data_IF_004456359696
#
_entry.id   IF_004456359696
#
_cell.length_a   1.000
_cell.length_b   1.000
_cell.length_c   1.000
_cell.angle_alpha   90.00
_cell.angle_beta   90.00
_cell.angle_gamma   90.00
#
_symmetry.space_group_name_H-M   'P 1'
#
loop_
_entity.id
_entity.type
_entity.pdbx_description
1 polymer ?
#
# COMPACT_ATOMS: atom_id res chain seq x y z
N UNK A 1 -3.94 30.26 5.38
CA UNK A 1 -4.71 29.48 4.85
C UNK A 1 -3.46 28.31 4.85
N UNK A 2 -4.58 27.27 4.95
CA UNK A 2 -4.17 25.92 5.01
C UNK A 2 -2.84 25.32 3.52
N UNK A 3 -2.09 24.94 4.21
CA UNK A 3 -0.95 24.80 2.82
C UNK A 3 -1.12 23.31 2.64
N UNK A 4 -1.88 22.25 3.18
CA UNK A 4 -2.62 20.97 2.49
C UNK A 4 -1.34 20.15 2.19
N UNK A 5 -0.11 20.22 2.95
CA UNK A 5 0.85 19.33 2.61
C UNK A 5 1.00 17.78 2.55
N UNK A 6 -0.04 17.68 3.86
CA UNK A 6 -0.26 16.34 4.13
C UNK A 6 -1.28 15.73 3.34
N UNK A 7 -2.31 16.50 3.38
CA UNK A 7 -3.35 15.77 2.77
C UNK A 7 -3.24 15.75 0.48
N UNK A 8 -2.10 16.55 0.68
CA UNK A 8 -1.59 16.04 -0.96
C UNK A 8 -0.62 15.02 -1.38
N UNK A 9 0.44 14.98 0.24
CA UNK A 9 1.16 13.76 0.43
C UNK A 9 0.81 12.46 0.38
N UNK A 10 -0.22 12.51 0.66
CA UNK A 10 -1.25 11.14 0.42
C UNK A 10 -1.88 10.80 -0.57
N UNK A 11 -2.89 11.85 -1.08
CA UNK A 11 -3.56 12.00 -2.33
C UNK A 11 -2.62 11.19 -3.21
N UNK A 12 -1.57 11.80 -3.32
CA UNK A 12 -0.43 11.92 -4.85
C UNK A 12 -0.41 10.39 -4.33
N UNK A 13 -0.20 9.90 -3.66
CA UNK A 13 0.41 8.28 -2.73
C UNK A 13 -0.42 7.22 -3.75
N UNK A 14 -1.80 7.84 -2.91
CA UNK A 14 -2.71 7.24 -3.50
C UNK A 14 -3.30 7.16 -4.99
N UNK A 15 -2.67 7.72 -6.02
CA UNK A 15 -3.40 8.48 -6.84
C UNK A 15 -2.83 7.76 -8.16
N UNK A 16 -2.49 6.12 -7.75
CA UNK A 16 -1.58 5.18 -8.79
C UNK A 16 -2.41 3.95 -8.93
N UNK A 17 -2.56 3.35 -10.02
CA UNK A 17 -3.49 1.90 -10.15
C UNK A 17 -2.70 0.98 -9.36
N UNK A 18 -1.33 0.80 -9.73
CA UNK A 18 -0.60 -0.18 -9.33
C UNK A 18 -0.73 -0.18 -7.60
N UNK A 19 -0.23 1.14 -7.09
CA UNK A 19 -0.07 1.19 -6.01
C UNK A 19 -1.59 0.96 -4.63
N UNK A 20 -2.77 1.17 -5.51
CA UNK A 20 -3.84 0.46 -5.03
C UNK A 20 -3.71 -0.79 -5.15
N UNK A 21 -3.77 -1.65 -6.23
CA UNK A 21 -3.96 -2.80 -6.32
C UNK A 21 -2.47 -3.53 -5.30
N UNK A 22 -1.79 -3.20 -5.13
CA UNK A 22 -0.84 -3.63 -4.00
C UNK A 22 -1.19 -3.22 -2.43
N UNK A 23 -2.03 -1.90 -1.96
CA UNK A 23 -3.18 -2.20 -1.28
C UNK A 23 -4.30 -3.13 -1.21
N UNK A 24 -4.45 -3.54 -2.20
CA UNK A 24 -5.46 -4.79 -2.13
C UNK A 24 -4.80 -5.94 -1.41
N UNK A 25 -3.60 -6.47 -1.81
CA UNK A 25 -2.72 -7.10 -2.01
C UNK A 25 -2.30 -7.27 -0.36
N UNK A 26 -1.88 -6.36 -0.15
CA UNK A 26 -1.59 -6.17 1.14
C UNK A 26 -2.19 -6.73 2.28
N UNK A 27 -3.97 -5.69 1.97
CA UNK A 27 -5.55 -5.97 3.09
C UNK A 27 -5.41 -7.65 2.49
N UNK A 28 -5.30 -8.49 1.42
CA UNK A 28 -5.77 -9.69 1.50
C UNK A 28 -4.43 -10.80 1.80
N UNK A 29 -3.16 -10.60 2.41
CA UNK A 29 -2.65 -11.12 3.43
C UNK A 29 -1.44 -11.47 2.35
N UNK A 30 -1.34 -10.77 1.03
CA UNK A 30 -0.01 -10.68 -0.05
C UNK A 30 1.24 -9.75 0.45
N UNK A 31 1.60 -9.68 1.25
CA UNK A 31 2.43 -8.66 1.81
C UNK A 31 3.87 -8.94 1.60
N UNK A 32 4.50 -9.66 0.96
CA UNK A 32 6.00 -9.32 0.99
C UNK A 32 6.23 -8.75 -0.64
N UNK A 33 7.30 -7.73 -0.99
CA UNK A 33 7.72 -7.61 -2.13
C UNK A 33 7.45 -8.59 -3.20
N UNK A 34 7.98 -10.20 -3.08
CA UNK A 34 8.50 -11.14 -4.41
C UNK A 34 6.91 -11.35 -4.55
N UNK A 35 5.67 -11.68 -3.49
CA UNK A 35 4.62 -12.19 -3.35
C UNK A 35 3.88 -11.30 -4.52
N UNK A 36 3.90 -10.16 -4.28
CA UNK A 36 3.09 -8.57 -4.43
C UNK A 36 3.52 -9.14 -6.05
N UNK A 37 4.67 -9.29 -6.29
CA UNK A 37 5.44 -8.87 -7.94
C UNK A 37 5.09 -10.28 -8.91
N UNK A 38 4.66 -11.36 -7.73
CA UNK A 38 3.94 -12.93 -8.58
C UNK A 38 2.39 -12.20 -8.83
N UNK A 39 2.09 -11.95 -7.86
CA UNK A 39 0.48 -11.64 -7.84
C UNK A 39 0.22 -10.60 -9.06
N UNK A 40 1.00 -9.54 -9.01
CA UNK A 40 0.70 -8.46 -10.45
C UNK A 40 1.06 -8.84 -11.37
N UNK A 41 2.13 -9.67 -11.21
CA UNK A 41 2.98 -9.83 -12.82
C UNK A 41 3.65 -8.69 -13.20
N UNK A 42 4.24 -8.07 -12.35
CA UNK A 42 5.47 -6.91 -11.78
C UNK A 42 7.10 -7.20 -11.52
N UNK A 43 7.49 -6.39 -12.21
CA UNK A 43 8.55 -6.48 -11.76
C UNK A 43 8.97 -5.97 -10.06
N UNK A 44 9.64 -6.84 -9.50
CA UNK A 44 10.05 -6.68 -8.09
C UNK A 44 10.35 -5.27 -7.55
N UNK A 45 11.48 -4.63 -8.21
CA UNK A 45 11.63 -3.20 -8.17
C UNK A 45 10.98 -2.39 -8.21
N UNK A 46 9.99 -2.70 -9.39
CA UNK A 46 8.68 -1.76 -9.24
C UNK A 46 8.19 -1.79 -8.29
N UNK A 47 7.64 -2.66 -7.77
CA UNK A 47 6.61 -3.04 -6.73
C UNK A 47 7.39 -2.31 -5.30
N UNK A 48 8.63 -2.60 -5.16
CA UNK A 48 9.42 -1.79 -4.54
C UNK A 48 9.93 -0.59 -4.33
N UNK A 49 9.38 0.37 -5.10
CA UNK A 49 9.68 1.40 -5.52
C UNK A 49 8.26 2.38 -5.25
N UNK A 50 6.98 1.57 -5.48
CA UNK A 50 6.04 1.78 -4.89
C UNK A 50 5.97 1.51 -3.78
N UNK A 51 5.90 0.73 -3.51
CA UNK A 51 5.91 0.49 -1.53
C UNK A 51 6.96 1.68 -0.78
N UNK A 52 8.02 2.27 -1.18
CA UNK A 52 8.71 3.31 -1.02
C UNK A 52 8.27 4.32 -0.65
N UNK A 53 7.04 4.72 -1.70
CA UNK A 53 5.96 5.96 -2.10
C UNK A 53 5.01 5.43 -1.11
N UNK A 54 4.70 4.45 -0.38
CA UNK A 54 3.51 4.14 0.22
C UNK A 54 4.21 4.31 1.60
N UNK A 55 5.10 4.11 1.70
CA UNK A 55 6.10 4.09 3.30
C UNK A 55 6.10 5.69 3.47
N UNK A 56 6.87 5.87 2.83
CA UNK A 56 6.91 8.00 2.89
C UNK A 56 6.04 8.37 3.57
N UNK A 57 4.51 8.09 2.61
CA UNK A 57 3.62 8.78 3.12
C UNK A 57 2.83 8.25 4.44
N UNK A 58 3.49 7.13 5.08
CA UNK A 58 2.83 6.82 5.63
C UNK A 58 1.65 5.98 5.89
N UNK A 59 1.19 5.55 4.69
CA UNK A 59 0.11 4.81 4.19
C UNK A 59 0.21 3.35 4.99
N UNK A 60 1.72 2.47 4.37
CA UNK A 60 2.18 0.99 5.04
C UNK A 60 2.95 1.38 5.85
N UNK A 61 3.05 0.24 6.60
CA UNK A 61 4.21 -0.05 7.65
C UNK A 61 4.97 -0.96 7.74
N UNK A 62 6.49 -1.41 7.73
CA UNK A 62 6.89 -2.50 7.95
C UNK A 62 7.08 -3.04 9.18
N UNK A 63 6.44 -4.55 9.02
CA UNK A 63 6.48 -5.47 10.13
C UNK A 63 7.32 -6.35 10.17
N UNK A 64 8.45 -7.03 10.95
CA UNK A 64 9.51 -7.86 10.74
C UNK A 64 8.22 -9.01 11.26
N UNK A 65 8.89 -10.16 10.21
CA UNK A 65 7.83 -11.62 10.64
C UNK A 65 8.80 -12.62 10.74
N UNK A 66 8.80 -13.87 10.93
CA UNK A 66 9.53 -14.83 10.75
C UNK A 66 8.74 -16.08 9.83
N UNK A 67 9.41 -16.35 8.76
CA UNK A 67 9.06 -17.16 8.22
C UNK A 67 8.59 -18.82 8.88
N UNK A 68 8.19 -19.69 8.40
CA UNK A 68 7.36 -21.63 8.66
C UNK A 68 9.30 -22.12 8.99
N UNK A 69 10.25 -21.36 8.57
CA UNK A 69 11.54 -22.08 8.57
C UNK A 69 12.49 -21.52 9.78
N UNK A 70 11.66 -20.42 10.39
CA UNK A 70 12.63 -19.23 11.25
C UNK A 70 13.29 -18.31 11.16
N UNK A 71 13.62 -17.71 9.15
CA UNK A 71 14.09 -17.29 9.06
C UNK A 71 13.28 -15.80 9.20
N UNK A 72 13.92 -14.56 9.55
CA UNK A 72 13.61 -13.11 9.22
C UNK A 72 12.86 -12.56 7.88
N UNK A 73 12.07 -11.91 8.01
CA UNK A 73 10.74 -11.76 6.49
C UNK A 73 10.59 -10.15 7.02
N UNK A 74 10.66 -9.53 5.84
CA UNK A 74 9.74 -8.22 6.20
C UNK A 74 8.27 -8.35 5.44
N UNK A 75 7.30 -8.17 5.71
CA UNK A 75 6.06 -7.69 5.41
C UNK A 75 5.58 -6.25 5.60
N UNK A 76 4.71 -6.20 4.89
CA UNK A 76 3.69 -4.62 4.79
C UNK A 76 2.53 -4.94 5.37
N UNK A 77 2.42 -3.91 5.88
CA UNK A 77 0.81 -3.82 6.73
C UNK A 77 0.29 -2.00 6.08
N UNK A 78 -1.01 -2.50 5.96
CA UNK A 78 -1.77 -1.17 5.83
C UNK A 78 -2.26 -0.22 6.93
N UNK A 79 -1.71 1.19 7.46
CA UNK A 79 -1.77 1.68 8.50
C UNK A 79 -4.07 1.69 8.71
N UNK A 80 -4.51 1.39 9.75
CA UNK A 80 -5.94 1.47 10.24
C UNK A 80 -6.42 3.14 9.35
N UNK A 81 -5.72 4.19 9.47
CA UNK A 81 -6.42 5.03 8.79
C UNK A 81 -6.61 5.18 7.35
N UNK A 82 -5.65 4.74 6.76
CA UNK A 82 -5.39 4.53 5.09
C UNK A 82 -6.03 3.50 4.65
N UNK A 83 -6.57 2.58 5.28
CA UNK A 83 -7.08 1.52 5.15
C UNK A 83 -8.59 1.87 4.98
N UNK A 84 -9.25 2.82 6.45
CA UNK A 84 -10.37 3.38 6.11
C UNK A 84 -10.74 4.04 5.19
N UNK A 85 -9.50 4.99 5.03
CA UNK A 85 -10.09 6.24 3.85
C UNK A 85 -9.76 5.98 2.45
N UNK A 86 -9.43 4.77 2.11
CA UNK A 86 -9.46 3.66 0.96
C UNK A 86 -11.05 3.36 0.91
N UNK A 87 -11.52 2.63 2.20
CA UNK A 87 -12.50 1.80 1.56
C UNK A 87 -13.87 2.89 1.73
N UNK A 88 -13.80 4.10 2.25
CA UNK A 88 -14.52 5.40 1.74
C UNK A 88 -14.26 5.56 1.00
N UNK A 89 -13.62 5.89 0.35
CA UNK A 89 -12.83 6.54 -1.90
C UNK A 89 -13.86 5.09 -2.31
N UNK A 90 -13.84 3.96 -1.91
CA UNK A 90 -14.43 2.79 -2.96
C UNK A 90 -16.19 2.81 -2.73
N UNK A 91 -15.99 2.92 -1.69
CA UNK A 91 -18.04 3.04 -1.14
C UNK A 91 -18.98 4.40 -1.80
N UNK A 92 -17.69 5.66 -1.85
CA UNK A 92 -18.41 7.03 -2.30
C UNK A 92 -18.04 6.70 -4.37
N UNK A 93 -17.09 6.66 -4.63
CA UNK A 93 -16.53 6.40 -6.66
C UNK A 93 -17.98 6.44 -7.47
N UNK A 94 -18.88 5.50 -6.75
CA UNK A 94 -20.33 5.41 -8.02
C UNK A 94 -20.62 7.04 -8.12
N UNK A 95 -20.73 7.90 -6.89
CA UNK A 95 -21.07 9.11 -7.13
C UNK A 95 -21.00 9.90 -7.88
N UNK A 96 -19.48 10.10 -8.51
CA UNK A 96 -18.29 10.20 -9.73
C UNK A 96 -18.87 9.71 -10.76
N UNK A 97 -19.81 8.37 -11.17
CA UNK A 97 -19.63 8.34 -12.67
C UNK A 97 -20.50 8.89 -13.09
#
# INVERSE_FOLDING_TARGET
MKEYEKESRILKALSDKTRLQILECVQNGISNPGEISRELSRHRATIEKHLRVLLAAEIVEKVPSLTRKGQLTIQYRTRKEAADLVRVIQEHIAGFE
#
